data_IF_063438673970
#
_entry.id   IF_063438673970
#
_cell.length_a   1.000
_cell.length_b   1.000
_cell.length_c   1.000
_cell.angle_alpha   90.00
_cell.angle_beta   90.00
_cell.angle_gamma   90.00
#
_symmetry.space_group_name_H-M   'P 1'
#
loop_
_entity.id
_entity.type
_entity.pdbx_description
1 polymer ?
#
# COMPACT_ATOMS: atom_id res chain seq x y z
N UNK A 1 30.12 -4.76 19.52
CA UNK A 1 29.19 -6.13 18.89
C UNK A 1 29.52 -5.68 17.37
N UNK A 2 29.37 -4.61 16.64
CA UNK A 2 29.55 -4.08 15.28
C UNK A 2 30.52 -4.73 14.65
N UNK A 3 31.83 -4.58 15.59
CA UNK A 3 33.40 -5.42 15.37
C UNK A 3 33.44 -6.56 14.90
N UNK A 4 32.62 -7.68 16.26
CA UNK A 4 32.59 -8.54 15.88
C UNK A 4 31.95 -9.10 14.77
N UNK A 5 30.56 -8.64 14.44
CA UNK A 5 30.09 -8.87 13.03
C UNK A 5 30.76 -8.72 11.85
N UNK A 6 31.55 -7.70 12.24
CA UNK A 6 32.68 -7.58 10.81
C UNK A 6 33.43 -9.15 10.61
N UNK A 7 34.01 -8.59 11.62
CA UNK A 7 34.92 -10.55 11.83
C UNK A 7 34.46 -11.60 11.29
N UNK A 8 32.72 -12.14 12.11
CA UNK A 8 32.55 -13.00 11.76
C UNK A 8 31.43 -13.18 10.12
N UNK A 9 31.92 -12.06 9.62
CA UNK A 9 31.31 -11.71 8.16
C UNK A 9 32.93 -11.48 6.96
N UNK A 10 33.86 -12.04 7.96
CA UNK A 10 35.16 -11.73 6.94
C UNK A 10 36.32 -10.52 6.79
N UNK A 11 35.71 -9.81 7.69
CA UNK A 11 36.39 -8.27 7.63
C UNK A 11 37.31 -7.75 8.99
N UNK A 12 38.20 -7.55 8.92
CA UNK A 12 39.22 -7.39 9.61
C UNK A 12 38.66 -5.99 10.91
N UNK A 13 38.25 -4.84 9.83
CA UNK A 13 37.97 -3.78 10.41
C UNK A 13 36.36 -3.09 9.98
N UNK A 14 35.80 -2.17 10.80
CA UNK A 14 34.32 -1.72 10.55
C UNK A 14 34.39 -1.17 9.00
N UNK A 15 35.74 0.29 8.41
CA UNK A 15 35.77 0.35 7.62
C UNK A 15 35.51 -0.19 6.17
N UNK A 16 36.16 -1.92 6.34
CA UNK A 16 35.67 -2.48 5.02
C UNK A 16 34.66 -3.14 4.98
N UNK A 17 33.77 -3.59 6.46
CA UNK A 17 32.76 -4.14 6.38
C UNK A 17 31.92 -3.19 5.43
N UNK A 18 31.92 -1.73 6.31
CA UNK A 18 31.01 -0.44 5.68
C UNK A 18 31.67 -0.61 4.15
N UNK A 19 32.76 -0.44 3.91
CA UNK A 19 32.53 -0.81 2.13
C UNK A 19 32.57 -1.98 1.40
N UNK A 20 32.30 -3.22 2.29
CA UNK A 20 31.73 -4.24 1.42
C UNK A 20 30.01 -4.16 1.48
N UNK A 21 29.00 -3.29 2.21
CA UNK A 21 28.07 -2.71 2.26
C UNK A 21 27.92 -1.73 1.08
N UNK A 22 28.68 -1.40 1.24
CA UNK A 22 28.61 0.14 -0.03
C UNK A 22 28.90 -0.25 -1.52
N UNK A 23 29.68 -1.40 -1.26
CA UNK A 23 29.61 -1.30 -2.90
C UNK A 23 28.79 -2.87 -3.21
N UNK A 24 28.24 -2.83 -2.65
CA UNK A 24 26.90 -4.49 -2.96
C UNK A 24 27.59 -5.57 -3.00
N UNK A 25 28.96 -5.87 -2.35
CA UNK A 25 29.25 -7.29 -1.71
C UNK A 25 28.49 -7.84 -0.97
N UNK A 26 28.12 -7.04 0.26
CA UNK A 26 27.40 -8.05 1.00
C UNK A 26 25.90 -6.98 1.59
N UNK A 27 24.92 -8.00 1.84
CA UNK A 27 23.81 -7.15 2.18
C UNK A 27 23.36 -7.07 3.59
N UNK A 28 23.07 -5.69 3.43
CA UNK A 28 22.79 -5.55 4.83
C UNK A 28 21.52 -6.06 5.82
N UNK A 29 20.91 -6.98 5.39
CA UNK A 29 20.32 -7.65 5.86
C UNK A 29 20.78 -8.45 6.47
N UNK A 30 22.21 -8.56 5.81
CA UNK A 30 23.23 -10.00 6.78
C UNK A 30 23.71 -9.45 7.69
N UNK A 31 24.03 -8.10 7.81
CA UNK A 31 24.53 -7.30 9.22
C UNK A 31 23.95 -7.15 9.84
N UNK A 32 22.14 -6.77 9.78
CA UNK A 32 21.61 -6.57 10.68
C UNK A 32 21.06 -8.39 11.27
N UNK A 33 20.66 -8.76 10.77
CA UNK A 33 20.46 -10.25 11.04
C UNK A 33 21.95 -10.95 12.02
N UNK A 34 22.67 -10.75 11.61
CA UNK A 34 23.66 -11.45 12.90
C UNK A 34 24.37 -10.06 13.83
N UNK A 35 23.35 -8.90 13.86
CA UNK A 35 23.54 -8.25 15.29
C UNK A 35 22.44 -8.31 16.01
N UNK A 36 21.23 -8.55 15.31
CA UNK A 36 19.90 -9.04 16.68
C UNK A 36 19.93 -10.25 17.07
N UNK A 37 20.83 -10.99 16.75
CA UNK A 37 20.98 -12.74 16.95
C UNK A 37 20.71 -12.53 18.39
N UNK A 38 19.91 -12.63 19.54
CA UNK A 38 19.94 -12.97 20.92
C UNK A 38 21.17 -14.27 21.56
N UNK A 39 21.69 -13.47 22.04
CA UNK A 39 22.57 -13.68 23.25
C UNK A 39 21.84 -14.74 23.83
N UNK A 40 22.39 -16.48 24.15
CA UNK A 40 21.83 -17.51 24.93
C UNK A 40 21.62 -17.17 26.34
N UNK A 41 20.26 -16.50 26.72
CA UNK A 41 20.00 -16.57 28.68
C UNK A 41 19.01 -15.36 28.31
N UNK A 42 18.01 -15.50 28.20
CA UNK A 42 16.67 -15.31 29.28
C UNK A 42 15.09 -15.89 28.43
N UNK A 43 14.74 -16.73 28.85
CA UNK A 43 13.48 -17.33 28.07
C UNK A 43 12.62 -16.77 29.15
N UNK A 44 11.57 -15.35 28.35
CA UNK A 44 10.56 -14.75 28.43
C UNK A 44 9.30 -15.33 27.69
N UNK A 45 8.29 -16.02 27.70
CA UNK A 45 7.37 -16.43 27.07
C UNK A 45 6.89 -15.38 26.58
N UNK A 46 7.02 -14.73 25.33
CA UNK A 46 6.46 -13.76 24.08
C UNK A 46 5.62 -14.67 23.28
N UNK A 47 4.41 -14.53 23.40
CA UNK A 47 3.40 -15.07 22.42
C UNK A 47 4.25 -15.10 21.12
N UNK A 48 4.27 -15.95 20.35
CA UNK A 48 4.65 -16.34 19.04
C UNK A 48 3.99 -15.35 17.98
N UNK A 49 5.18 -14.02 17.17
CA UNK A 49 4.79 -13.22 16.26
C UNK A 49 3.69 -14.32 15.16
N UNK A 50 2.87 -13.88 15.28
CA UNK A 50 2.02 -14.31 13.87
C UNK A 50 2.84 -13.76 12.58
N UNK A 51 3.33 -14.55 12.44
CA UNK A 51 4.24 -14.42 10.78
C UNK A 51 3.74 -13.91 9.96
N UNK A 52 4.16 -12.26 9.64
CA UNK A 52 3.85 -11.47 8.59
C UNK A 52 4.69 -12.67 7.48
N UNK A 53 3.72 -13.39 6.80
CA UNK A 53 4.32 -14.04 5.21
C UNK A 53 4.77 -13.05 4.38
N UNK A 54 5.90 -12.53 4.35
CA UNK A 54 6.51 -11.91 3.27
C UNK A 54 6.16 -12.76 2.04
N UNK A 55 4.88 -12.14 1.21
CA UNK A 55 4.49 -12.62 -0.06
C UNK A 55 5.80 -12.75 -0.42
N UNK A 56 6.56 -13.41 -1.73
CA UNK A 56 7.21 -13.40 -2.22
C UNK A 56 7.26 -12.19 -3.43
N UNK A 57 7.28 -11.07 -3.75
CA UNK A 57 7.70 -10.35 -4.86
C UNK A 57 7.37 -11.56 -5.99
N UNK A 58 6.45 -12.62 -6.26
CA UNK A 58 6.75 -13.19 -7.26
C UNK A 58 5.88 -12.67 -8.91
N UNK A 59 6.17 -13.15 -9.63
CA UNK A 59 5.58 -12.66 -10.60
C UNK A 59 4.40 -11.82 -11.29
N UNK A 60 4.27 -11.56 -12.09
CA UNK A 60 3.46 -10.58 -13.00
C UNK A 60 2.23 -11.23 -13.30
N UNK A 61 1.75 -11.67 -11.72
CA UNK A 61 0.05 -11.36 -11.71
C UNK A 61 -0.48 -10.53 -12.74
N UNK A 62 -1.37 -11.30 -13.40
CA UNK A 62 -2.32 -10.37 -14.21
C UNK A 62 -3.71 -9.81 -13.28
N UNK A 63 -2.72 -8.37 -13.69
CA UNK A 63 -3.38 -7.33 -12.44
C UNK A 63 -4.89 -6.38 -13.21
N UNK A 64 -4.86 -7.31 -13.80
CA UNK A 64 -6.64 -7.34 -14.45
C UNK A 64 -6.50 -6.36 -15.28
N UNK A 65 -5.60 -6.06 -15.74
CA UNK A 65 -5.06 -4.98 -16.84
C UNK A 65 -4.74 -5.18 -18.38
N UNK A 66 -4.98 -4.62 -19.44
CA UNK A 66 -4.88 -5.33 -21.03
C UNK A 66 -3.92 -3.70 -21.97
N UNK A 67 -2.99 -3.80 -22.15
CA UNK A 67 -2.79 -2.93 -22.85
C UNK A 67 -3.25 -3.20 -24.22
N UNK A 68 -3.82 -2.28 -25.11
CA UNK A 68 -4.10 -2.57 -26.80
C UNK A 68 -2.42 -2.57 -27.43
N UNK A 69 -2.14 -3.51 -27.63
CA UNK A 69 -0.71 -3.92 -28.67
C UNK A 69 0.29 -4.59 -28.53
N UNK A 70 0.10 -4.81 -26.66
CA UNK A 70 1.40 -5.40 -26.09
C UNK A 70 1.12 -6.58 -25.73
N UNK A 71 1.62 -7.63 -25.10
CA UNK A 71 2.05 -8.38 -24.55
C UNK A 71 2.99 -8.85 -24.04
N UNK A 72 3.11 -9.07 -22.66
CA UNK A 72 4.32 -9.59 -21.29
C UNK A 72 5.01 -8.29 -20.97
N UNK A 73 4.66 -6.95 -20.94
CA UNK A 73 4.80 -6.25 -20.35
C UNK A 73 4.48 -6.24 -18.71
N UNK A 74 5.65 -5.27 -18.21
CA UNK A 74 5.73 -5.77 -16.61
C UNK A 74 4.85 -4.52 -16.23
N UNK A 75 3.66 -5.05 -15.69
CA UNK A 75 3.03 -3.88 -15.38
C UNK A 75 2.94 -3.73 -14.01
N UNK A 76 2.14 -2.50 -13.48
CA UNK A 76 1.90 -1.84 -11.80
C UNK A 76 0.99 -1.29 -11.77
N UNK A 77 -0.01 -1.74 -10.86
CA UNK A 77 -0.77 -0.43 -10.19
C UNK A 77 -0.29 0.69 -9.50
N UNK A 78 -0.64 1.95 -9.58
CA UNK A 78 -0.07 3.34 -9.05
C UNK A 78 -0.08 3.44 -7.49
N UNK A 79 0.75 2.94 -6.62
CA UNK A 79 0.12 3.64 -5.07
C UNK A 79 -0.08 4.87 -4.80
N UNK A 80 0.02 5.88 -5.81
CA UNK A 80 -0.44 7.09 -5.29
C UNK A 80 -1.50 7.40 -5.75
N UNK A 81 -2.06 6.47 -6.46
CA UNK A 81 -4.02 6.98 -6.61
C UNK A 81 -4.59 5.28 -6.49
N UNK A 82 -4.10 4.39 -6.47
CA UNK A 82 -4.95 2.88 -6.37
C UNK A 82 -6.37 2.79 -7.02
N UNK A 83 -5.67 2.58 -8.45
CA UNK A 83 -6.96 2.53 -9.69
C UNK A 83 -7.23 1.01 -9.31
N UNK A 84 -8.86 0.85 -9.14
CA UNK A 84 -9.38 -0.30 -9.23
C UNK A 84 -10.62 -0.32 -10.53
N UNK A 85 -10.92 -1.28 -10.54
CA UNK A 85 -11.80 -1.80 -11.73
C UNK A 85 -13.03 -1.08 -11.79
N UNK A 86 -13.19 0.08 -12.83
CA UNK A 86 -14.18 0.59 -13.60
C UNK A 86 -13.35 2.14 -13.54
N UNK A 87 -12.40 2.61 -12.67
CA UNK A 87 -11.82 3.94 -12.55
C UNK A 87 -11.26 3.74 -14.46
N UNK A 88 -11.38 5.07 -14.49
CA UNK A 88 -10.79 5.84 -16.14
C UNK A 88 -9.04 5.63 -15.89
N UNK A 89 -8.46 4.45 -16.71
CA UNK A 89 -7.21 4.27 -16.42
C UNK A 89 -6.11 5.06 -17.75
N UNK A 90 -4.89 5.03 -17.31
CA UNK A 90 -4.21 5.36 -18.51
C UNK A 90 -2.48 4.94 -17.83
N UNK A 91 -1.85 4.40 -18.90
CA UNK A 91 -0.68 3.40 -18.47
C UNK A 91 0.81 4.76 -19.01
N UNK A 92 1.36 4.32 -18.19
CA UNK A 92 3.12 5.37 -18.16
C UNK A 92 4.18 4.46 -18.22
N UNK A 93 4.77 4.94 -19.78
CA UNK A 93 5.95 3.85 -19.49
C UNK A 93 7.02 4.52 -18.41
N UNK A 94 7.38 4.25 -17.63
CA UNK A 94 8.60 4.28 -16.77
C UNK A 94 9.92 3.87 -17.26
N UNK A 95 10.59 4.76 -16.66
CA UNK A 95 12.62 4.12 -17.14
C UNK A 95 12.80 3.26 -16.15
N UNK A 96 13.20 1.84 -16.42
CA UNK A 96 13.60 0.52 -15.52
C UNK A 96 12.90 0.07 -14.65
N UNK A 97 10.87 0.37 -14.60
CA UNK A 97 10.35 -0.11 -13.91
C UNK A 97 8.92 -1.21 -14.98
N UNK A 98 8.93 -0.74 -16.35
CA UNK A 98 7.73 -1.22 -17.29
C UNK A 98 6.79 0.07 -17.10
N UNK A 99 5.25 -0.54 -17.33
CA UNK A 99 4.08 0.24 -17.33
C UNK A 99 3.73 0.14 -15.87
N UNK A 100 3.61 1.52 -14.94
CA UNK A 100 2.62 1.99 -14.38
C UNK A 100 1.31 2.21 -14.71
N UNK A 101 0.15 2.09 -14.11
CA UNK A 101 -1.15 2.30 -14.27
C UNK A 101 -1.58 3.45 -13.45
N UNK A 102 -2.30 4.27 -13.89
CA UNK A 102 -2.48 5.51 -13.21
C UNK A 102 -4.03 5.37 -13.17
N UNK A 103 -4.97 6.29 -12.33
CA UNK A 103 -6.12 6.78 -12.63
C UNK A 103 -5.88 7.78 -13.50
N UNK A 104 -7.03 8.28 -14.41
CA UNK A 104 -6.62 9.72 -15.43
C UNK A 104 -6.65 11.04 -14.37
N UNK A 105 -7.74 10.63 -13.27
CA UNK A 105 -7.75 11.69 -12.18
C UNK A 105 -6.94 11.87 -11.52
N UNK A 106 -5.59 11.59 -11.11
CA UNK A 106 -4.33 11.31 -10.49
C UNK A 106 -3.63 12.60 -10.48
N UNK A 107 -3.39 13.05 -9.54
CA UNK A 107 -2.87 14.59 -9.39
C UNK A 107 -0.78 14.38 -9.81
N UNK A 108 -0.44 13.26 -9.58
CA UNK A 108 0.92 13.14 -9.48
C UNK A 108 0.74 13.39 -11.19
N UNK A 109 -0.09 12.43 -11.82
CA UNK A 109 0.03 12.50 -13.52
C UNK A 109 -0.12 13.71 -13.82
N UNK A 110 -1.35 14.90 -13.22
CA UNK A 110 -0.76 16.03 -13.70
C UNK A 110 0.34 17.22 -13.28
N UNK A 111 0.94 16.61 -12.17
CA UNK A 111 2.28 17.24 -11.83
C UNK A 111 3.64 16.35 -12.43
N UNK A 112 3.37 15.36 -13.16
CA UNK A 112 4.57 15.10 -14.19
C UNK A 112 4.45 15.67 -15.45
N UNK A 113 5.17 16.13 -15.45
CA UNK A 113 5.79 17.03 -17.08
C UNK A 113 6.10 16.10 -17.92
N UNK A 114 4.93 15.30 -18.67
CA UNK A 114 4.60 13.94 -19.31
C UNK A 114 5.29 14.53 -20.85
N UNK A 115 6.28 13.54 -21.03
CA UNK A 115 6.72 12.93 -21.92
C UNK A 115 5.10 12.35 -22.86
N UNK A 116 4.42 13.20 -23.64
CA UNK A 116 3.22 12.48 -24.45
C UNK A 116 3.18 10.94 -25.43
N UNK A 117 4.46 11.08 -25.34
CA UNK A 117 4.70 9.75 -25.74
C UNK A 117 5.17 8.48 -25.10
N UNK A 118 4.72 8.78 -24.30
CA UNK A 118 5.11 7.82 -22.51
C UNK A 118 3.68 6.85 -22.50
N UNK A 119 2.60 8.19 -22.65
CA UNK A 119 1.14 7.41 -22.42
C UNK A 119 0.97 6.33 -22.84
N UNK A 120 0.47 5.58 -22.70
CA UNK A 120 -0.04 4.24 -23.19
C UNK A 120 -1.61 4.08 -22.94
N UNK A 121 -2.52 3.89 -24.12
CA UNK A 121 -4.34 3.25 -23.68
C UNK A 121 -3.80 2.20 -23.14
N UNK A 122 -4.57 2.30 -21.83
CA UNK A 122 -4.91 0.69 -21.27
C UNK A 122 -6.28 0.37 -20.73
N UNK A 123 -6.82 -0.84 -20.65
CA UNK A 123 -8.09 -1.41 -20.17
C UNK A 123 -8.13 -2.31 -19.19
N UNK A 124 -9.15 -2.19 -18.06
CA UNK A 124 -9.49 -3.31 -17.28
C UNK A 124 -9.65 -4.29 -18.24
N UNK A 125 -9.40 -5.65 -17.67
CA UNK A 125 -9.67 -6.97 -18.05
C UNK A 125 -10.45 -7.20 -16.72
N UNK A 126 -11.87 -7.53 -17.30
CA UNK A 126 -12.73 -7.85 -15.97
C UNK A 126 -12.92 -9.16 -15.69
N UNK A 127 -12.17 -10.17 -16.45
CA UNK A 127 -12.16 -11.78 -16.20
C UNK A 127 -11.64 -12.35 -15.12
N UNK A 128 -10.62 -10.93 -14.30
CA UNK A 128 -9.42 -11.21 -13.24
C UNK A 128 -10.64 -10.64 -11.92
N UNK A 129 -11.09 -11.45 -11.20
CA UNK A 129 -11.57 -10.76 -9.87
C UNK A 129 -10.26 -10.62 -9.15
N UNK A 130 -10.45 -9.15 -8.32
CA UNK A 130 -9.37 -8.73 -7.49
C UNK A 130 -9.95 -8.15 -6.03
N UNK A 131 -8.77 -8.16 -5.04
CA UNK A 131 -9.33 -7.32 -4.31
C UNK A 131 -8.19 -6.00 -4.25
N UNK A 132 -8.58 -4.91 -4.50
CA UNK A 132 -8.21 -3.85 -4.57
C UNK A 132 -7.77 -2.91 -2.98
N UNK A 133 -7.23 -2.55 -2.32
CA UNK A 133 -6.72 -1.93 -1.24
C UNK A 133 -6.89 0.17 -1.91
N UNK A 134 -7.77 0.46 -0.86
CA UNK A 134 -8.61 1.81 -1.61
C UNK A 134 -8.61 2.94 -0.33
N UNK A 135 -8.16 3.98 -0.06
CA UNK A 135 -8.37 4.40 1.13
C UNK A 135 -9.31 5.34 1.01
N UNK A 136 -9.95 5.80 2.16
CA UNK A 136 -11.28 5.99 2.76
C UNK A 136 -11.19 7.29 3.90
N UNK A 137 -11.12 8.26 3.66
CA UNK A 137 -11.56 9.18 4.79
C UNK A 137 -12.73 9.56 5.27
N UNK A 138 -13.11 9.38 6.37
CA UNK A 138 -14.17 10.03 6.86
C UNK A 138 -14.17 10.84 8.12
N UNK A 139 -14.86 12.04 7.94
CA UNK A 139 -15.24 12.89 8.86
C UNK A 139 -16.83 12.95 9.34
N UNK A 140 -16.15 12.89 10.76
CA UNK A 140 -17.56 12.60 11.73
C UNK A 140 -17.31 13.56 12.92
N UNK A 141 -18.97 13.76 13.67
CA UNK A 141 -18.73 14.11 14.80
C UNK A 141 -17.93 13.04 16.07
N UNK A 142 -16.92 13.49 16.89
CA UNK A 142 -16.60 12.49 18.08
C UNK A 142 -17.63 12.51 19.30
N UNK A 143 -18.08 11.41 18.95
CA UNK A 143 -18.86 10.91 19.94
C UNK A 143 -18.65 9.14 20.04
N UNK A 144 -19.04 8.93 21.09
CA UNK A 144 -18.92 7.38 21.74
C UNK A 144 -19.70 6.84 20.44
N UNK A 145 -19.17 5.22 20.02
CA UNK A 145 -19.64 4.48 19.35
C UNK A 145 -19.46 4.53 17.82
N UNK A 146 -19.40 6.03 17.49
CA UNK A 146 -19.17 6.41 16.05
C UNK A 146 -18.30 5.51 15.24
N UNK A 147 -17.24 5.30 15.37
CA UNK A 147 -15.78 4.31 15.25
C UNK A 147 -16.51 3.02 14.45
N UNK A 148 -17.57 2.10 16.02
CA UNK A 148 -18.05 0.96 15.94
C UNK A 148 -18.85 1.00 14.75
N UNK A 149 -19.80 1.63 14.50
CA UNK A 149 -20.99 2.02 13.32
C UNK A 149 -20.55 1.86 12.29
N UNK A 150 -19.65 2.80 11.85
CA UNK A 150 -18.48 2.78 10.60
C UNK A 150 -17.96 1.61 10.12
N UNK A 151 -17.28 1.16 11.38
CA UNK A 151 -16.46 -0.61 11.23
C UNK A 151 -17.44 -1.08 10.32
N UNK A 152 -18.78 -1.40 11.54
CA UNK A 152 -19.63 -2.33 11.11
C UNK A 152 -20.47 -1.93 9.73
N UNK A 153 -20.72 -0.70 9.28
CA UNK A 153 -21.25 -0.31 8.33
C UNK A 153 -20.66 -0.73 7.00
N UNK A 154 -19.07 -0.83 7.30
CA UNK A 154 -17.85 -1.52 5.94
C UNK A 154 -17.91 -2.71 5.91
N UNK A 155 -18.11 -3.25 7.00
CA UNK A 155 -18.07 -4.87 6.95
C UNK A 155 -19.71 -5.34 6.73
N UNK A 156 -20.56 -4.82 6.58
CA UNK A 156 -22.34 -5.21 6.33
C UNK A 156 -21.87 -5.23 4.95
N UNK A 157 -21.01 -4.26 3.74
CA UNK A 157 -21.01 -4.21 2.82
C UNK A 157 -19.68 -5.10 2.02
N UNK A 158 -19.56 -5.91 2.90
CA UNK A 158 -18.34 -7.61 2.86
C UNK A 158 -17.26 -6.63 1.85
N UNK A 159 -16.44 -5.42 2.67
CA UNK A 159 -15.50 -5.11 2.13
C UNK A 159 -14.36 -5.27 3.48
N UNK A 160 -13.68 -5.73 3.37
CA UNK A 160 -12.11 -5.66 4.52
C UNK A 160 -11.44 -4.25 5.13
N UNK A 161 -11.16 -4.61 5.99
CA UNK A 161 -10.69 -3.14 6.59
C UNK A 161 -8.83 -3.54 7.03
N UNK A 162 -8.10 -3.16 5.86
CA UNK A 162 -6.70 -3.59 5.97
C UNK A 162 -6.02 -2.79 6.90
N UNK A 163 -6.29 -1.41 7.32
CA UNK A 163 -6.10 -0.17 7.98
C UNK A 163 -6.95 0.57 8.62
N UNK A 164 -6.95 1.01 9.60
CA UNK A 164 -7.41 2.07 10.45
C UNK A 164 -6.33 3.29 10.98
N UNK A 165 -6.71 4.33 10.82
CA UNK A 165 -6.26 5.61 11.47
C UNK A 165 -7.49 6.67 11.75
N UNK A 166 -6.87 7.07 13.19
CA UNK A 166 -7.91 7.88 13.87
C UNK A 166 -7.32 9.10 14.35
N UNK A 167 -7.99 10.03 14.18
CA UNK A 167 -7.72 11.64 14.59
C UNK A 167 -9.08 12.43 15.21
N UNK A 168 -8.59 12.69 16.26
CA UNK A 168 -9.28 13.98 17.13
C UNK A 168 -9.62 15.31 17.03
N UNK A 169 -10.03 15.74 16.63
CA UNK A 169 -9.74 17.25 16.58
C UNK A 169 -10.19 18.25 17.69
N UNK A 170 -9.65 19.11 18.02
CA UNK A 170 -9.81 20.35 19.33
C UNK A 170 -11.72 20.75 18.72
N UNK A 171 -12.23 20.21 18.03
CA UNK A 171 -13.38 21.34 17.18
C UNK A 171 -14.44 19.98 17.21
N UNK A 172 -14.11 18.70 18.09
CA UNK A 172 -15.16 17.62 18.49
C UNK A 172 -15.33 16.51 17.00
N UNK A 173 -14.06 16.88 16.18
CA UNK A 173 -14.34 16.37 14.92
C UNK A 173 -13.66 15.31 14.92
N UNK A 174 -14.22 13.77 14.51
CA UNK A 174 -12.84 13.21 14.46
C UNK A 174 -12.50 12.77 12.94
N UNK A 175 -11.34 12.46 12.18
CA UNK A 175 -11.29 11.87 11.37
C UNK A 175 -10.86 10.43 11.34
N UNK A 176 -11.03 9.68 10.83
CA UNK A 176 -11.60 8.22 10.12
C UNK A 176 -10.72 8.14 8.56
N UNK A 177 -9.57 7.66 8.83
CA UNK A 177 -8.85 7.06 7.69
C UNK A 177 -8.61 5.68 7.50
N UNK A 178 -9.63 5.13 6.85
CA UNK A 178 -9.45 3.20 6.70
C UNK A 178 -9.11 3.46 5.20
N UNK A 179 -7.99 2.24 5.08
CA UNK A 179 -7.81 1.16 3.93
C UNK A 179 -8.89 0.06 3.75
N UNK A 180 -9.73 -0.17 3.05
CA UNK A 180 -10.51 -0.57 2.37
C UNK A 180 -10.58 -1.87 1.30
N UNK A 181 -10.48 -2.87 1.25
CA UNK A 181 -10.52 -4.09 0.50
C UNK A 181 -12.10 -3.95 -0.56
N UNK A 182 -11.61 -3.65 -2.30
CA UNK A 182 -12.83 -3.79 -2.88
C UNK A 182 -12.48 -4.75 -4.02
N UNK A 183 -13.38 -4.71 -4.54
CA UNK A 183 -13.47 -5.26 -6.06
C UNK A 183 -13.38 -4.43 -7.20
N UNK A 184 -14.17 -3.48 -7.03
CA UNK A 184 -14.75 -2.19 -8.33
C UNK A 184 -14.86 -0.86 -7.72
N UNK A 185 -15.12 0.07 -8.83
CA UNK A 185 -16.16 1.42 -8.20
C UNK A 185 -17.12 1.44 -7.40
N UNK A 186 -18.18 0.01 -7.65
CA UNK A 186 -19.54 0.23 -7.63
C UNK A 186 -19.29 -0.18 -6.29
N UNK A 187 -18.27 -1.49 -5.81
CA UNK A 187 -18.04 -1.66 -4.54
C UNK A 187 -17.84 -0.53 -3.80
N UNK A 188 -16.93 0.17 -3.76
CA UNK A 188 -16.43 1.24 -2.79
C UNK A 188 -17.87 2.81 -3.02
N UNK A 189 -18.03 2.26 -4.44
CA UNK A 189 -19.84 3.54 -3.92
C UNK A 189 -20.22 3.12 -3.18
N UNK A 190 -20.63 1.58 -3.15
CA UNK A 190 -21.62 1.22 -2.21
C UNK A 190 -21.21 1.12 -0.50
N UNK A 191 -19.35 0.87 -0.60
CA UNK A 191 -19.33 1.33 1.27
C UNK A 191 -19.65 2.76 1.68
N UNK A 192 -18.95 3.44 0.68
CA UNK A 192 -19.11 5.46 0.84
C UNK A 192 -20.27 5.74 1.38
N UNK A 193 -21.98 5.28 0.44
CA UNK A 193 -22.90 5.63 0.80
C UNK A 193 -23.70 4.97 2.14
N UNK A 194 -23.00 3.95 2.15
CA UNK A 194 -23.40 3.16 4.02
C UNK A 194 -22.98 3.77 4.84
N UNK A 195 -21.76 4.06 5.10
CA UNK A 195 -20.51 5.40 5.53
C UNK A 195 -21.41 6.49 6.15
N UNK A 196 -21.88 7.29 4.93
CA UNK A 196 -22.49 7.75 4.69
C UNK A 196 -24.08 8.40 5.81
N UNK A 197 -24.49 7.35 5.91
CA UNK A 197 -25.84 6.74 6.75
C UNK A 197 -25.37 6.49 7.99
N UNK A 198 -24.06 6.81 8.63
CA UNK A 198 -24.05 5.99 9.80
C UNK A 198 -24.33 7.76 10.60
N UNK A 199 -24.95 7.59 11.57
CA UNK A 199 -25.45 8.70 12.51
C UNK A 199 -24.10 9.16 13.20
N UNK A 200 -23.92 10.91 12.82
CA UNK A 200 -22.49 11.40 13.43
C UNK A 200 -21.36 11.41 12.37
N UNK A 201 -21.69 10.90 11.07
CA UNK A 201 -21.04 11.13 10.35
C UNK A 201 -21.22 11.94 9.28
N UNK A 202 -20.37 13.24 8.58
CA UNK A 202 -20.30 14.37 7.87
C UNK A 202 -20.02 13.99 6.88
N UNK A 203 -18.90 13.46 6.34
CA UNK A 203 -18.83 13.00 5.04
C UNK A 203 -18.45 12.27 4.55
N UNK A 204 -17.76 11.31 3.65
CA UNK A 204 -17.06 9.76 3.40
C UNK A 204 -17.23 10.37 2.15
N UNK A 205 -15.54 9.59 1.92
CA UNK A 205 -15.08 10.27 0.06
C UNK A 205 -13.90 9.33 -0.01
N UNK A 206 -13.43 8.96 -1.41
CA UNK A 206 -12.06 7.91 -1.08
C UNK A 206 -10.93 9.30 -1.65
N UNK A 207 -9.96 8.69 -0.92
CA UNK A 207 -8.49 9.68 -1.32
C UNK A 207 -8.02 8.92 -2.43
N UNK A 208 -7.73 9.93 -3.46
CA UNK A 208 -6.65 9.33 -4.96
C UNK A 208 -5.39 9.59 -4.33
N UNK A 209 -5.53 10.70 -3.84
CA UNK A 209 -4.01 10.89 -3.76
C UNK A 209 -3.02 10.39 -2.48
N UNK A 210 -2.67 9.58 -2.52
CA UNK A 210 -2.00 8.45 -1.38
C UNK A 210 -0.32 9.02 -1.07
N UNK A 211 -0.37 9.57 -0.23
CA UNK A 211 1.63 9.64 0.21
C UNK A 211 1.23 8.86 1.26
N UNK A 212 2.06 8.25 1.22
CA UNK A 212 2.60 7.12 2.56
C UNK A 212 3.78 8.16 3.01
N UNK A 213 3.46 8.22 4.37
CA UNK A 213 4.60 9.16 5.09
C UNK A 213 5.55 8.05 6.00
#
# INVERSE_FOLDING_TARGET
QLLEVARQLGHDTLDELMAAVGFGHLATAEVIAKLVAPSPGTAVPVAEPVSAQKTPVGKSDDQGVRVKGARDLLMQLSRCCNPVPGDRILGYITRGRGLTIHSVDCPNLEALDYDRERLVEVEWDTATPGLHPVKVSVMAVDKTGVLANVSSAIAECQANISRAEIATREDRKAVLDFVVEVNDTKHINHVLKAIERVDGVISARRIRAWQEK
#
